data_IF_440877340075
#
_entry.id   IF_440877340075
#
_cell.length_a   1.000
_cell.length_b   1.000
_cell.length_c   1.000
_cell.angle_alpha   90.00
_cell.angle_beta   90.00
_cell.angle_gamma   90.00
#
_symmetry.space_group_name_H-M   'P 1'
#
loop_
_entity.id
_entity.type
_entity.pdbx_description
1 polymer ?
#
# COMPACT_ATOMS: atom_id res chain seq x y z
N UNK A 1 19.96 44.31 20.20
CA UNK A 1 18.34 44.81 20.33
C UNK A 1 17.95 44.99 18.66
N UNK A 2 18.07 43.55 18.01
CA UNK A 2 16.30 42.99 18.26
C UNK A 2 15.82 43.59 16.75
N UNK A 3 15.64 42.80 15.84
CA UNK A 3 14.65 42.72 15.19
C UNK A 3 14.56 41.41 14.46
N UNK A 4 14.58 40.20 15.08
CA UNK A 4 14.36 39.21 13.89
C UNK A 4 12.63 39.02 14.17
N UNK A 5 12.31 39.23 13.08
CA UNK A 5 10.95 39.25 13.12
C UNK A 5 10.47 37.66 12.98
N UNK A 6 9.31 37.41 13.70
CA UNK A 6 8.81 36.08 14.06
C UNK A 6 8.86 35.92 13.00
N UNK A 7 9.23 34.75 12.36
CA UNK A 7 8.17 33.87 11.34
C UNK A 7 7.15 33.26 11.97
N UNK A 8 5.82 33.58 12.05
CA UNK A 8 4.78 33.19 12.26
C UNK A 8 4.70 31.50 11.90
N UNK A 9 4.59 30.68 13.11
CA UNK A 9 3.63 29.12 12.87
C UNK A 9 2.74 29.83 11.57
N UNK A 10 3.09 28.88 10.10
CA UNK A 10 2.17 28.76 9.66
C UNK A 10 1.58 27.72 9.96
N UNK A 11 0.29 27.43 10.62
CA UNK A 11 -0.47 26.49 10.84
C UNK A 11 -0.57 25.34 9.36
N UNK A 12 -0.46 23.99 9.58
CA UNK A 12 -0.56 23.32 8.76
C UNK A 12 -1.60 23.30 8.16
N UNK A 13 -1.56 23.68 6.46
CA UNK A 13 -2.88 23.80 5.76
C UNK A 13 -3.54 22.29 5.68
N UNK A 14 -4.82 22.48 6.27
CA UNK A 14 -5.32 21.21 6.13
C UNK A 14 -5.60 20.79 4.47
N UNK A 15 -4.88 20.01 3.70
CA UNK A 15 -5.61 19.21 2.86
C UNK A 15 -6.69 18.88 3.04
N UNK A 16 -8.18 19.52 2.26
CA UNK A 16 -9.25 18.44 2.92
C UNK A 16 -9.90 17.19 1.96
N UNK A 17 -8.71 16.81 1.29
CA UNK A 17 -8.83 15.78 0.30
C UNK A 17 -8.16 14.59 1.21
N UNK A 18 -7.57 14.48 2.33
CA UNK A 18 -7.13 13.89 3.26
C UNK A 18 -7.38 14.10 4.81
N UNK A 19 -7.39 12.34 5.16
CA UNK A 19 -8.19 12.17 6.66
C UNK A 19 -7.43 12.88 8.01
N UNK A 20 -6.48 13.61 7.60
CA UNK A 20 -6.19 14.22 8.61
C UNK A 20 -5.11 13.45 9.45
N UNK A 21 -4.30 14.46 10.58
CA UNK A 21 -3.39 13.65 11.18
C UNK A 21 -3.61 12.29 12.56
N UNK A 22 -4.84 12.86 12.71
CA UNK A 22 -5.49 12.05 13.90
C UNK A 22 -6.12 10.42 13.33
N UNK A 23 -7.26 10.38 11.63
CA UNK A 23 -7.30 9.46 11.18
C UNK A 23 -6.47 8.47 10.38
N UNK A 24 -6.35 7.34 11.09
CA UNK A 24 -6.21 6.46 9.97
C UNK A 24 -7.05 6.51 8.70
N UNK A 25 -5.93 5.75 7.51
CA UNK A 25 -6.53 5.74 6.21
C UNK A 25 -6.84 3.63 6.54
N UNK A 26 -8.48 3.70 6.80
CA UNK A 26 -8.85 2.23 6.97
C UNK A 26 -9.34 1.68 5.77
N UNK A 27 -9.81 2.66 4.89
CA UNK A 27 -10.90 2.12 3.74
C UNK A 27 -10.81 3.34 2.53
N UNK A 28 -10.65 2.55 1.18
CA UNK A 28 -10.43 3.42 -0.35
C UNK A 28 -12.01 4.38 -0.38
N UNK A 29 -11.50 6.13 -0.53
CA UNK A 29 -12.69 6.68 -0.65
C UNK A 29 -12.58 7.60 -1.49
N UNK A 30 -13.56 8.62 -2.05
CA UNK A 30 -13.46 9.71 -2.66
C UNK A 30 -13.90 10.84 -2.32
N UNK A 31 -12.94 11.73 -2.56
CA UNK A 31 -13.25 13.21 -2.25
C UNK A 31 -13.71 14.36 -3.69
N UNK A 32 -14.86 14.80 -3.08
CA UNK A 32 -15.14 15.51 -4.28
C UNK A 32 -14.98 17.50 -4.00
N UNK A 33 -14.14 17.88 -4.63
CA UNK A 33 -14.31 19.66 -4.07
C UNK A 33 -15.80 19.95 -4.32
N UNK A 34 -16.88 21.30 -4.54
CA UNK A 34 -17.62 21.79 -4.76
C UNK A 34 -17.89 21.84 -6.50
N UNK A 35 -19.43 21.23 -6.68
CA UNK A 35 -19.51 21.45 -8.01
C UNK A 35 -19.74 22.13 -8.67
N UNK A 36 -18.68 22.33 -10.03
CA UNK A 36 -19.13 24.06 -10.35
C UNK A 36 -20.12 24.08 -11.53
N UNK A 37 -20.34 25.51 -11.59
CA UNK A 37 -21.80 25.79 -11.92
C UNK A 37 -21.90 26.06 -13.08
N UNK A 38 -20.95 26.45 -13.71
CA UNK A 38 -20.45 27.29 -15.55
C UNK A 38 -21.62 26.01 -16.23
N UNK A 39 -22.29 26.69 -16.66
CA UNK A 39 -22.91 25.99 -18.20
C UNK A 39 -21.99 25.74 -19.42
N UNK A 40 -22.05 24.59 -20.43
CA UNK A 40 -21.28 24.21 -21.38
C UNK A 40 -20.77 22.58 -21.02
N UNK A 41 -20.31 22.06 -22.22
CA UNK A 41 -19.76 21.21 -22.60
C UNK A 41 -18.20 21.21 -21.46
N UNK A 42 -18.26 19.80 -20.68
CA UNK A 42 -16.87 19.80 -19.78
C UNK A 42 -15.69 19.36 -20.43
N UNK A 43 -14.59 19.59 -20.52
CA UNK A 43 -12.83 18.70 -20.53
C UNK A 43 -12.79 18.38 -19.14
N UNK A 44 -12.22 17.21 -19.01
CA UNK A 44 -11.56 16.77 -17.45
C UNK A 44 -9.95 15.71 -18.52
N UNK A 45 -9.64 15.67 -16.91
CA UNK A 45 -8.02 15.53 -16.95
C UNK A 45 -7.91 14.73 -15.91
N UNK A 46 -7.24 13.21 -15.93
CA UNK A 46 -7.09 12.14 -15.27
C UNK A 46 -5.27 11.69 -15.07
N UNK A 47 -5.33 12.10 -13.82
CA UNK A 47 -3.69 11.59 -13.58
C UNK A 47 -3.60 10.53 -12.17
N UNK A 48 -2.37 10.68 -11.77
CA UNK A 48 -2.39 9.58 -10.66
C UNK A 48 -1.07 9.94 -9.98
N UNK A 49 -1.00 9.17 -8.19
CA UNK A 49 0.33 9.23 -7.78
C UNK A 49 0.01 7.91 -6.72
N UNK A 50 1.64 7.88 -6.65
CA UNK A 50 1.73 6.58 -6.09
C UNK A 50 1.42 5.60 -6.37
N UNK A 51 1.82 5.34 -7.48
CA UNK A 51 1.71 3.73 -8.01
C UNK A 51 2.93 3.04 -7.70
N UNK A 52 4.27 3.15 -7.47
CA UNK A 52 5.46 2.85 -7.94
C UNK A 52 6.04 2.21 -6.49
N UNK A 53 5.58 2.73 -4.98
CA UNK A 53 5.82 2.75 -3.80
C UNK A 53 5.27 1.58 -3.16
N UNK A 54 6.32 1.20 -2.13
CA UNK A 54 5.57 -0.27 -1.53
C UNK A 54 4.57 0.58 -0.29
N UNK A 55 5.13 1.64 0.07
CA UNK A 55 4.36 2.59 1.03
C UNK A 55 2.90 3.68 0.88
N UNK A 56 1.94 3.54 1.67
CA UNK A 56 1.27 4.85 1.41
C UNK A 56 -0.08 4.17 0.09
N UNK A 57 -0.51 5.08 0.18
CA UNK A 57 -1.88 4.64 -0.39
C UNK A 57 -1.55 5.16 -1.90
N UNK A 58 -2.68 4.97 -3.52
CA UNK A 58 -2.61 5.06 -4.67
C UNK A 58 -4.23 6.26 -4.85
N UNK A 59 -3.06 7.17 -5.48
CA UNK A 59 -4.34 8.35 -5.56
C UNK A 59 -4.50 8.54 -7.08
N UNK A 60 -5.87 8.98 -7.69
CA UNK A 60 -6.22 9.14 -8.77
C UNK A 60 -6.65 10.23 -8.40
N UNK A 61 -6.29 11.29 -9.42
CA UNK A 61 -7.08 11.87 -9.75
C UNK A 61 -7.53 12.71 -10.98
N UNK A 62 -8.67 13.58 -10.57
CA UNK A 62 -9.22 14.25 -11.83
C UNK A 62 -9.47 15.35 -11.27
N UNK A 63 -9.77 16.43 -12.97
CA UNK A 63 -10.04 17.58 -12.73
C UNK A 63 -10.76 18.39 -14.00
N UNK A 64 -11.99 18.49 -14.12
CA UNK A 64 -12.36 19.15 -14.85
C UNK A 64 -13.32 20.94 -14.94
N UNK A 65 -13.39 21.33 -16.33
CA UNK A 65 -13.99 22.72 -16.08
C UNK A 65 -14.53 22.53 -17.67
N UNK A 66 -15.09 24.12 -17.83
CA UNK A 66 -16.43 24.08 -19.04
C UNK A 66 -15.04 23.79 -20.49
N UNK A 67 -14.80 23.35 -21.88
CA UNK A 67 -14.50 23.60 -22.64
C UNK A 67 -13.74 24.89 -22.98
N UNK A 68 -14.92 25.78 -23.11
CA UNK A 68 -14.50 27.72 -23.22
C UNK A 68 -13.63 27.71 -21.92
N UNK A 69 -13.26 26.97 -21.02
CA UNK A 69 -12.24 27.67 -19.71
C UNK A 69 -10.89 27.16 -19.88
N UNK A 70 -10.97 26.64 -21.02
CA UNK A 70 -9.66 25.81 -21.60
C UNK A 70 -8.22 26.73 -21.58
N UNK A 71 -8.90 27.84 -22.49
CA UNK A 71 -7.75 28.94 -22.94
C UNK A 71 -7.45 30.14 -21.46
N UNK A 72 -9.08 29.74 -20.71
CA UNK A 72 -8.19 30.74 -19.28
C UNK A 72 -7.64 30.09 -18.60
N UNK A 73 -7.58 28.18 -18.06
CA UNK A 73 -6.59 27.82 -17.86
C UNK A 73 -4.86 28.15 -18.46
N UNK A 74 -4.79 28.25 -19.17
CA UNK A 74 -3.68 28.50 -20.02
C UNK A 74 -2.90 29.89 -19.44
N UNK A 75 -3.99 31.45 -19.16
CA UNK A 75 -3.96 32.82 -18.35
C UNK A 75 -3.77 32.66 -17.11
N UNK A 76 -4.87 31.68 -16.43
CA UNK A 76 -4.76 31.65 -15.19
C UNK A 76 -4.09 31.19 -14.31
N UNK A 77 -2.84 30.66 -15.08
CA UNK A 77 -1.63 30.80 -14.75
C UNK A 77 -1.10 30.25 -13.12
N UNK A 78 -0.84 28.49 -13.15
CA UNK A 78 0.23 28.14 -12.44
C UNK A 78 1.29 29.03 -11.85
N UNK A 79 1.76 30.33 -13.26
CA UNK A 79 2.12 31.30 -13.39
C UNK A 79 1.92 32.32 -12.17
N UNK A 80 0.89 32.49 -11.00
CA UNK A 80 0.64 33.22 -10.26
C UNK A 80 1.87 32.64 -8.85
N UNK A 81 2.10 30.90 -9.11
CA UNK A 81 2.38 30.46 -8.26
C UNK A 81 4.19 29.93 -8.69
N UNK A 82 4.24 29.99 -9.93
CA UNK A 82 5.38 29.50 -10.76
C UNK A 82 6.10 31.49 -10.88
N UNK A 83 5.51 32.67 -10.71
CA UNK A 83 5.80 33.97 -10.84
C UNK A 83 6.94 34.24 -9.69
N UNK A 84 6.17 33.49 -7.90
CA UNK A 84 6.61 33.88 -6.99
C UNK A 84 8.32 33.21 -6.62
N UNK A 85 7.89 32.24 -7.60
CA UNK A 85 9.38 30.93 -7.26
C UNK A 85 10.36 31.23 -8.92
N UNK A 86 9.74 32.03 -9.96
CA UNK A 86 10.84 32.61 -10.80
C UNK A 86 10.81 31.28 -12.21
N UNK A 87 9.93 30.15 -11.92
CA UNK A 87 9.96 29.11 -12.82
C UNK A 87 8.87 28.74 -14.14
N UNK A 88 9.01 28.82 -14.93
CA UNK A 88 7.32 28.94 -16.18
C UNK A 88 7.11 27.01 -15.58
N UNK A 89 5.77 27.07 -16.34
CA UNK A 89 5.03 25.97 -15.80
C UNK A 89 5.51 24.61 -16.24
N UNK A 90 6.92 23.95 -17.07
CA UNK A 90 7.97 22.81 -17.25
C UNK A 90 8.83 23.01 -16.24
N UNK A 91 9.03 24.09 -15.58
CA UNK A 91 10.17 24.20 -14.47
C UNK A 91 9.64 23.60 -13.30
N UNK A 92 8.21 24.10 -13.13
CA UNK A 92 7.45 23.71 -12.01
C UNK A 92 6.66 22.47 -11.94
N UNK A 93 5.79 22.11 -13.52
CA UNK A 93 5.69 20.96 -13.30
C UNK A 93 7.28 19.76 -13.12
N UNK A 94 8.41 20.21 -13.30
CA UNK A 94 9.31 19.72 -13.33
C UNK A 94 10.08 19.70 -11.57
N UNK A 95 9.61 20.58 -11.11
CA UNK A 95 10.11 20.38 -9.29
C UNK A 95 9.04 19.37 -9.07
N UNK A 96 8.07 19.73 -9.53
CA UNK A 96 6.62 18.25 -9.01
C UNK A 96 6.54 16.78 -9.41
N UNK A 97 8.09 16.97 -10.30
CA UNK A 97 8.48 15.85 -10.31
C UNK A 97 9.67 15.25 -10.04
N UNK A 98 10.63 16.36 -9.88
CA UNK A 98 11.70 16.14 -8.67
C UNK A 98 11.33 16.07 -7.53
N UNK A 99 10.60 15.24 -6.74
CA UNK A 99 9.89 15.40 -5.36
C UNK A 99 10.17 15.45 -4.06
N UNK A 100 11.51 16.36 -3.95
CA UNK A 100 12.88 16.25 -2.80
C UNK A 100 12.61 17.33 -1.88
N UNK A 101 11.65 18.24 -3.12
CA UNK A 101 12.16 19.81 -2.66
C UNK A 101 11.04 20.67 -2.41
N UNK A 102 9.40 19.88 -2.44
CA UNK A 102 8.24 21.13 -2.32
C UNK A 102 7.81 20.94 -0.77
N UNK A 103 7.89 21.80 0.02
CA UNK A 103 7.66 22.40 1.37
C UNK A 103 5.92 21.97 1.23
N UNK A 104 5.46 21.75 2.54
CA UNK A 104 4.00 21.39 2.64
C UNK A 104 3.24 22.55 2.64
N UNK A 105 3.73 23.39 2.50
CA UNK A 105 2.88 25.20 2.22
C UNK A 105 3.18 25.65 0.75
N UNK A 106 3.71 24.85 -0.42
CA UNK A 106 3.66 25.07 -1.29
C UNK A 106 2.39 24.09 -2.22
N UNK A 107 2.19 22.79 -1.33
CA UNK A 107 1.11 21.89 -1.93
C UNK A 107 -0.31 22.45 -1.27
N UNK A 108 -0.41 23.39 -0.61
CA UNK A 108 -1.88 23.56 -0.09
C UNK A 108 -2.04 24.43 -0.99
N UNK A 109 -1.06 25.99 -1.17
CA UNK A 109 -1.61 27.07 -2.05
C UNK A 109 -1.56 26.63 -3.44
N UNK A 110 -1.30 25.21 -4.36
CA UNK A 110 -1.92 24.74 -5.32
C UNK A 110 -2.96 24.33 -5.18
N UNK A 111 -3.75 23.44 -4.35
CA UNK A 111 -4.61 23.21 -3.95
C UNK A 111 -5.73 24.02 -3.99
N UNK A 112 -5.35 25.07 -2.92
CA UNK A 112 -6.16 26.39 -2.81
C UNK A 112 -6.25 27.07 -4.30
N UNK A 113 -5.38 27.34 -4.89
CA UNK A 113 -5.18 27.72 -6.73
C UNK A 113 -6.68 26.88 -7.06
N UNK A 114 -6.52 25.41 -7.27
CA UNK A 114 -7.69 24.65 -7.82
C UNK A 114 -8.71 24.89 -7.21
N UNK A 115 -9.25 25.51 -6.31
CA UNK A 115 -10.38 25.64 -5.50
C UNK A 115 -10.76 27.16 -5.37
N UNK A 116 -10.04 28.09 -6.01
CA UNK A 116 -10.23 29.56 -5.90
C UNK A 116 -11.44 29.90 -6.98
N UNK A 117 -11.62 29.34 -8.12
CA UNK A 117 -12.53 29.55 -9.31
C UNK A 117 -13.60 28.09 -9.05
N UNK A 118 -14.20 27.95 -7.93
CA UNK A 118 -14.83 26.62 -7.96
C UNK A 118 -16.24 26.82 -8.79
N UNK A 119 -16.46 27.72 -9.46
CA UNK A 119 -17.55 28.15 -10.42
C UNK A 119 -17.49 27.31 -12.01
N UNK A 120 -15.79 27.38 -11.91
CA UNK A 120 -15.74 27.06 -13.72
C UNK A 120 -14.87 25.85 -13.70
N UNK A 121 -13.85 25.41 -12.65
CA UNK A 121 -12.86 24.08 -12.24
C UNK A 121 -13.39 23.52 -10.63
N UNK A 122 -13.69 22.35 -11.03
CA UNK A 122 -13.82 21.46 -9.94
C UNK A 122 -12.79 19.89 -10.20
N UNK A 123 -12.53 19.54 -9.33
CA UNK A 123 -11.72 18.25 -9.17
C UNK A 123 -12.55 17.09 -7.88
N UNK A 124 -11.35 16.18 -8.08
CA UNK A 124 -11.91 15.29 -7.21
C UNK A 124 -10.69 14.04 -7.45
N UNK A 125 -10.76 13.54 -5.99
CA UNK A 125 -9.88 12.09 -5.78
C UNK A 125 -10.55 10.86 -5.67
N UNK A 126 -9.53 9.89 -6.32
CA UNK A 126 -10.21 8.47 -5.28
C UNK A 126 -8.67 8.23 -4.72
N UNK A 127 -8.49 7.95 -3.66
CA UNK A 127 -7.57 7.24 -2.88
C UNK A 127 -7.73 6.03 -2.07
N UNK A 128 -6.86 5.18 -3.18
CA UNK A 128 -7.01 3.97 -2.94
C UNK A 128 -5.56 3.40 -1.67
N UNK A 129 -6.64 2.59 -0.35
CA UNK A 129 -5.42 2.33 1.13
C UNK A 129 -4.99 0.81 0.36
N UNK A 130 -3.35 1.18 1.20
CA UNK A 130 -2.47 0.89 0.56
C UNK A 130 -2.89 -0.88 0.83
N UNK A 131 -3.87 -1.64 2.31
CA UNK A 131 -4.77 -2.48 2.18
C UNK A 131 -6.01 -2.80 1.56
N UNK A 132 -6.51 -2.17 0.66
CA UNK A 132 -7.79 -2.75 -0.46
C UNK A 132 -6.58 -3.13 -1.44
N UNK A 133 -5.53 -2.16 -1.72
CA UNK A 133 -4.40 -2.73 -2.85
C UNK A 133 -3.90 -3.95 -2.91
N UNK A 134 -3.44 -4.17 -1.71
CA UNK A 134 -2.73 -5.69 -0.86
C UNK A 134 -3.81 -6.74 -1.42
N UNK A 135 -5.35 -6.46 -0.60
CA UNK A 135 -6.56 -7.68 -1.01
C UNK A 135 -6.62 -7.39 -2.17
N UNK A 136 -7.08 -6.87 -2.71
CA UNK A 136 -7.23 -6.94 -4.16
C UNK A 136 -6.10 -7.92 -5.00
N UNK A 137 -4.90 -7.56 -4.88
CA UNK A 137 -4.04 -7.93 -5.81
C UNK A 137 -3.88 -9.86 -5.17
N UNK A 138 -3.63 -9.84 -3.68
CA UNK A 138 -3.40 -11.40 -3.24
C UNK A 138 -4.93 -12.24 -3.11
N UNK A 139 -6.32 -11.57 -3.43
CA UNK A 139 -7.12 -12.73 -3.51
C UNK A 139 -7.22 -13.84 -4.67
N UNK A 140 -8.43 -14.87 -4.17
CA UNK A 140 -8.58 -15.09 -5.47
C UNK A 140 -10.15 -15.00 -5.70
N UNK A 141 -10.35 -15.09 -7.10
CA UNK A 141 -9.46 -14.95 -8.31
C UNK A 141 -8.75 -12.97 -8.18
N UNK A 142 -7.20 -13.00 -8.72
CA UNK A 142 -6.33 -11.53 -8.29
C UNK A 142 -6.93 -10.84 -9.02
N UNK A 143 -7.36 -9.36 -8.64
CA UNK A 143 -7.01 -8.50 -9.29
C UNK A 143 -5.89 -8.06 -9.33
N UNK A 144 -5.52 -7.59 -10.40
CA UNK A 144 -4.35 -6.96 -11.13
C UNK A 144 -4.20 -4.91 -10.79
N UNK A 145 -3.37 -4.59 -10.00
CA UNK A 145 -2.66 -3.30 -10.16
C UNK A 145 -3.62 -2.34 -11.68
N UNK A 146 -3.27 -3.00 -12.59
CA UNK A 146 -3.90 -2.06 -13.97
C UNK A 146 -5.86 -2.49 -13.81
N UNK A 147 -5.88 -3.42 -13.33
CA UNK A 147 -7.73 -3.41 -13.39
C UNK A 147 -8.15 -2.54 -11.99
N UNK A 148 -7.31 -2.20 -11.07
CA UNK A 148 -7.85 -1.34 -9.54
C UNK A 148 -7.39 -0.04 -10.33
N UNK A 149 -6.69 0.47 -10.68
CA UNK A 149 -6.33 1.55 -11.97
C UNK A 149 -7.24 1.77 -12.33
N UNK A 150 -7.74 1.34 -13.36
CA UNK A 150 -9.22 1.60 -14.46
C UNK A 150 -10.22 1.60 -13.53
N UNK A 151 -10.87 0.67 -12.81
CA UNK A 151 -12.04 1.00 -11.57
C UNK A 151 -11.88 1.94 -10.87
N UNK A 152 -10.44 3.06 -10.67
CA UNK A 152 -10.65 3.82 -10.18
C UNK A 152 -10.52 5.27 -10.75
N UNK A 153 -10.41 4.91 -11.96
CA UNK A 153 -10.10 6.45 -13.19
C UNK A 153 -11.73 6.16 -13.38
N UNK A 154 -12.40 4.83 -13.93
CA UNK A 154 -14.23 5.03 -14.05
C UNK A 154 -15.11 5.16 -13.37
N UNK A 155 -14.43 5.02 -11.75
CA UNK A 155 -15.41 5.30 -10.29
C UNK A 155 -15.65 6.80 -11.14
N UNK A 156 -14.43 7.90 -10.77
CA UNK A 156 -14.54 9.13 -11.01
C UNK A 156 -14.88 10.02 -12.06
N UNK A 157 -14.74 8.69 -13.27
CA UNK A 157 -15.41 9.52 -14.48
C UNK A 157 -16.93 9.41 -13.91
N UNK A 158 -17.90 8.63 -13.48
CA UNK A 158 -18.88 8.57 -13.12
C UNK A 158 -19.67 9.08 -12.16
N UNK A 159 -18.83 9.38 -10.91
CA UNK A 159 -19.15 10.43 -10.31
C UNK A 159 -19.23 11.98 -11.12
N UNK A 160 -18.41 12.50 -11.84
CA UNK A 160 -18.79 13.69 -12.30
C UNK A 160 -19.77 13.37 -13.01
N UNK A 161 -19.88 12.50 -14.16
CA UNK A 161 -21.28 12.79 -15.07
C UNK A 161 -22.62 12.23 -14.00
N UNK A 162 -22.59 11.98 -12.57
CA UNK A 162 -23.80 11.99 -12.12
C UNK A 162 -24.12 12.97 -11.82
N UNK A 163 -22.98 14.12 -11.15
CA UNK A 163 -23.56 15.43 -10.83
C UNK A 163 -23.96 16.34 -11.94
N UNK A 164 -24.37 15.83 -13.33
CA UNK A 164 -25.15 16.25 -13.87
C UNK A 164 -23.93 17.18 -14.84
N UNK A 165 -23.22 17.30 -14.92
CA UNK A 165 -22.15 17.64 -15.91
C UNK A 165 -22.00 16.61 -17.03
N UNK A 166 -21.93 17.57 -18.42
CA UNK A 166 -21.96 16.76 -19.95
C UNK A 166 -20.43 16.79 -19.92
N UNK A 167 -19.49 15.97 -20.22
CA UNK A 167 -18.12 15.52 -20.73
C UNK A 167 -18.26 15.48 -22.21
N UNK A 168 -17.68 16.44 -22.50
CA UNK A 168 -17.15 16.32 -24.28
C UNK A 168 -15.63 15.49 -24.45
N UNK A 169 -14.96 15.97 -23.67
CA UNK A 169 -13.51 15.18 -23.78
C UNK A 169 -13.10 14.85 -22.04
N UNK A 170 -12.34 13.55 -22.28
CA UNK A 170 -11.38 13.14 -21.44
C UNK A 170 -10.04 12.36 -21.83
N UNK A 171 -9.42 13.58 -21.09
CA UNK A 171 -7.63 13.09 -21.01
C UNK A 171 -7.70 12.41 -20.20
N UNK A 172 -6.01 11.37 -20.89
CA UNK A 172 -5.48 10.18 -19.51
C UNK A 172 -4.17 10.24 -20.03
N UNK A 173 -3.55 10.73 -18.43
CA UNK A 173 -2.22 9.70 -18.44
C UNK A 173 -2.00 8.54 -18.29
N UNK A 174 -1.72 7.78 -18.99
CA UNK A 174 -1.51 6.24 -18.56
C UNK A 174 0.41 6.00 -19.06
N UNK A 175 0.25 4.83 -18.54
CA UNK A 175 1.69 4.00 -18.37
C UNK A 175 1.02 2.88 -19.60
N UNK A 176 2.18 2.68 -20.53
CA UNK A 176 2.27 1.35 -21.51
C UNK A 176 0.84 1.36 -22.52
N UNK A 177 0.07 0.64 -23.17
CA UNK A 177 -0.28 0.39 -24.25
C UNK A 177 -1.92 1.78 -23.58
N UNK A 178 -1.59 2.81 -24.60
CA UNK A 178 -2.68 3.52 -24.44
C UNK A 178 -3.63 3.14 -25.48
N UNK A 179 -3.66 2.47 -26.64
CA UNK A 179 -4.92 2.88 -27.67
C UNK A 179 -5.54 1.62 -26.74
N UNK A 180 -5.17 0.36 -26.32
CA UNK A 180 -6.05 -0.80 -26.04
C UNK A 180 -7.13 -0.05 -24.57
N UNK A 181 -6.33 0.87 -23.36
CA UNK A 181 -7.24 1.68 -22.60
C UNK A 181 -7.81 2.50 -23.09
N UNK A 182 -7.71 3.25 -24.32
CA UNK A 182 -8.36 4.22 -24.84
C UNK A 182 -9.67 3.81 -25.11
N UNK A 183 -9.37 2.65 -26.44
CA UNK A 183 -11.25 2.21 -26.79
C UNK A 183 -11.79 1.45 -26.04
N UNK A 184 -10.89 0.70 -24.47
CA UNK A 184 -12.16 0.19 -23.53
C UNK A 184 -12.94 1.47 -22.72
N UNK A 185 -11.85 2.79 -22.63
CA UNK A 185 -12.93 3.75 -21.97
C UNK A 185 -13.76 4.54 -23.05
N UNK A 186 -13.77 4.58 -24.76
CA UNK A 186 -14.85 4.70 -25.56
C UNK A 186 -15.71 3.81 -25.39
N UNK A 187 -15.54 2.15 -25.36
CA UNK A 187 -16.84 1.57 -25.08
C UNK A 187 -17.58 1.49 -23.97
N UNK A 188 -16.90 2.49 -23.12
CA UNK A 188 -17.68 2.14 -21.53
C UNK A 188 -18.93 3.76 -21.89
N UNK A 189 -17.96 4.75 -22.26
CA UNK A 189 -18.59 6.22 -22.58
C UNK A 189 -19.05 6.54 -23.59
N UNK A 190 -19.53 5.91 -24.39
CA UNK A 190 -19.70 6.33 -26.06
C UNK A 190 -19.78 7.37 -26.42
N UNK A 191 -20.59 8.72 -25.47
CA UNK A 191 -20.80 10.08 -25.79
C UNK A 191 -19.78 10.74 -25.33
N UNK A 192 -18.49 10.36 -24.88
CA UNK A 192 -17.21 11.00 -24.24
C UNK A 192 -16.05 10.98 -24.96
N UNK A 193 -15.72 11.64 -25.73
CA UNK A 193 -14.22 11.59 -26.44
C UNK A 193 -13.07 11.54 -25.54
N UNK A 194 -11.96 10.45 -25.84
CA UNK A 194 -10.67 10.08 -25.00
C UNK A 194 -9.85 10.30 -25.90
N UNK A 195 -8.95 10.75 -25.00
CA UNK A 195 -7.57 10.65 -25.73
C UNK A 195 -6.27 10.38 -24.24
N UNK A 196 -6.21 9.35 -24.87
CA UNK A 196 -4.92 8.21 -23.60
C UNK A 196 -3.77 8.04 -24.21
N UNK A 197 -2.90 9.26 -23.33
CA UNK A 197 -1.45 9.44 -23.86
C UNK A 197 -0.41 9.27 -22.74
N UNK A 198 0.89 8.60 -22.63
CA UNK A 198 1.97 8.93 -22.06
C UNK A 198 2.31 10.30 -21.96
N UNK A 199 2.05 11.06 -20.52
CA UNK A 199 2.98 12.41 -20.49
C UNK A 199 1.80 12.83 -20.81
N UNK A 200 0.75 12.36 -20.44
CA UNK A 200 -0.48 13.46 -20.39
C UNK A 200 -0.73 14.73 -19.98
N UNK A 201 -0.02 14.50 -18.80
CA UNK A 201 0.13 16.00 -18.10
C UNK A 201 1.16 17.08 -18.45
N UNK A 202 1.73 16.83 -19.47
CA UNK A 202 3.22 17.27 -19.58
C UNK A 202 2.51 18.17 -21.19
N UNK A 203 1.25 17.49 -22.04
CA UNK A 203 0.46 18.22 -23.01
C UNK A 203 -0.48 18.91 -22.82
N UNK A 204 -1.49 18.92 -22.00
CA UNK A 204 -2.88 19.19 -21.44
C UNK A 204 -2.81 19.54 -20.33
N UNK A 205 -3.24 20.93 -19.85
CA UNK A 205 -2.99 21.50 -18.91
C UNK A 205 -4.11 20.74 -17.53
N UNK A 206 -5.59 20.40 -18.00
CA UNK A 206 -6.20 20.09 -17.13
C UNK A 206 -6.08 18.53 -16.48
N UNK A 207 -4.99 17.85 -16.93
CA UNK A 207 -4.48 16.49 -16.42
C UNK A 207 -3.03 16.94 -15.81
N UNK A 208 -2.37 18.06 -15.37
CA UNK A 208 -1.22 18.87 -14.77
C UNK A 208 -3.06 19.28 -13.73
N UNK A 209 -3.39 19.68 -13.58
CA UNK A 209 -4.19 20.20 -12.50
C UNK A 209 -4.49 18.65 -11.81
N UNK A 210 -5.23 17.48 -12.58
CA UNK A 210 -5.49 16.48 -12.22
C UNK A 210 -4.08 16.05 -11.39
N UNK A 211 -3.22 16.29 -11.46
CA UNK A 211 -1.94 16.11 -11.03
C UNK A 211 -1.36 16.05 -9.93
N UNK A 212 -1.69 17.48 -9.56
CA UNK A 212 -1.42 18.04 -8.15
C UNK A 212 -2.78 17.47 -7.40
N UNK A 213 -3.88 17.93 -7.86
CA UNK A 213 -4.99 17.21 -6.93
C UNK A 213 -4.47 15.38 -6.66
N UNK A 214 -4.02 15.12 -7.29
CA UNK A 214 -3.95 13.26 -7.00
C UNK A 214 -2.17 13.73 -6.11
N UNK A 215 -1.56 13.86 -6.24
CA UNK A 215 -0.07 14.33 -5.62
C UNK A 215 -0.26 15.22 -4.23
N UNK A 216 -0.39 16.28 -4.05
CA UNK A 216 -1.38 16.79 -2.55
C UNK A 216 -1.76 16.18 -1.94
N UNK A 217 -2.95 15.14 -2.11
CA UNK A 217 -3.61 14.18 -1.53
C UNK A 217 -2.53 13.10 -0.99
N UNK A 218 -1.90 12.48 -1.74
CA UNK A 218 -1.47 11.14 -1.31
C UNK A 218 -0.03 11.76 -0.40
N UNK A 219 0.51 12.99 -0.69
CA UNK A 219 1.38 13.57 -0.07
C UNK A 219 1.44 14.02 1.28
N UNK A 220 -0.02 14.23 1.73
CA UNK A 220 -0.72 14.69 2.65
C UNK A 220 -1.14 13.40 3.45
N UNK A 221 -1.54 12.24 2.88
CA UNK A 221 -1.99 10.94 3.12
C UNK A 221 -0.87 10.61 3.73
N UNK A 222 0.58 10.53 3.56
CA UNK A 222 1.76 9.68 3.63
C UNK A 222 2.50 10.46 5.00
N UNK A 223 2.48 12.22 5.00
CA UNK A 223 3.48 12.85 5.57
C UNK A 223 2.37 12.91 7.41
N UNK A 224 0.94 12.82 6.70
CA UNK A 224 -0.15 12.49 8.24
C UNK A 224 -0.24 11.56 8.54
N UNK A 225 0.13 10.69 8.09
CA UNK A 225 -0.26 9.21 8.44
C UNK A 225 0.10 8.62 9.55
N UNK A 226 -1.20 8.02 10.16
CA UNK A 226 -2.04 7.84 11.34
C UNK A 226 -2.10 5.99 11.54
N UNK A 227 -1.28 5.29 12.06
CA UNK A 227 -1.01 3.77 11.82
C UNK A 227 -2.46 3.37 12.49
N UNK A 228 -3.41 2.63 11.77
CA UNK A 228 -4.51 2.02 12.64
C UNK A 228 -4.45 1.42 13.77
N UNK A 229 -3.15 0.38 13.81
CA UNK A 229 -2.38 -0.58 14.83
C UNK A 229 -1.91 0.31 15.85
N UNK A 230 -1.70 1.87 16.31
CA UNK A 230 -1.66 2.17 16.93
C UNK A 230 -2.94 2.58 17.80
N UNK A 231 -3.92 2.40 17.48
CA UNK A 231 -5.57 3.28 18.28
C UNK A 231 -5.58 2.77 19.98
N UNK A 232 -4.93 3.35 20.56
CA UNK A 232 -5.05 3.37 22.03
C UNK A 232 -3.97 3.05 22.80
N UNK A 233 -2.32 3.61 22.06
CA UNK A 233 -1.48 3.86 22.53
C UNK A 233 -0.99 5.05 22.53
N UNK A 234 -0.37 5.55 23.36
CA UNK A 234 0.35 6.91 23.59
C UNK A 234 1.40 7.19 22.47
N UNK A 235 2.05 6.01 22.45
CA UNK A 235 3.19 5.93 21.34
C UNK A 235 3.08 5.00 20.33
N UNK A 236 3.80 5.62 18.70
CA UNK A 236 3.82 4.30 17.84
C UNK A 236 4.47 3.70 17.96
N UNK A 237 4.33 2.39 17.63
CA UNK A 237 5.31 1.32 17.31
C UNK A 237 6.46 1.26 16.39
N UNK A 238 5.71 2.43 15.44
CA UNK A 238 7.02 2.79 13.76
C UNK A 238 7.19 4.24 14.04
N UNK A 239 8.37 4.57 13.76
CA UNK A 239 9.13 5.38 12.93
C UNK A 239 8.16 6.36 12.02
N UNK A 240 8.22 7.24 11.68
CA UNK A 240 7.96 8.13 10.84
C UNK A 240 8.49 8.57 9.67
N UNK A 241 9.99 8.23 9.72
CA UNK A 241 10.69 8.32 9.01
C UNK A 241 10.85 7.37 7.73
N UNK A 242 9.88 7.15 7.07
CA UNK A 242 9.96 6.18 6.10
C UNK A 242 10.33 6.05 4.48
N UNK A 243 11.15 6.99 4.99
CA UNK A 243 11.82 7.19 3.32
C UNK A 243 10.96 7.68 2.69
N UNK A 244 11.39 7.81 1.19
CA UNK A 244 10.38 7.75 -0.03
C UNK A 244 9.23 6.96 -0.14
N UNK A 245 9.59 5.65 0.30
CA UNK A 245 8.29 4.86 0.12
C UNK A 245 8.93 3.87 -0.94
N UNK A 246 9.47 4.51 -1.87
CA UNK A 246 10.40 3.18 -2.83
C UNK A 246 11.21 2.18 -2.88
N UNK A 247 11.05 0.95 -3.50
CA UNK A 247 11.66 -0.25 -3.11
C UNK A 247 13.12 -0.28 -3.62
N UNK A 248 13.17 1.16 -4.29
CA UNK A 248 15.20 1.21 -4.89
C UNK A 248 15.53 2.13 -3.52
N UNK A 249 14.65 2.88 -2.15
CA UNK A 249 15.47 3.62 -1.65
C UNK A 249 15.82 2.86 0.00
N UNK A 250 17.37 3.28 -0.12
CA UNK A 250 17.94 3.01 1.08
C UNK A 250 17.38 3.18 2.47
N UNK A 251 16.24 4.24 2.65
CA UNK A 251 15.80 4.61 3.47
C UNK A 251 14.52 4.08 4.30
N UNK A 252 13.55 3.51 2.72
CA UNK A 252 12.57 2.66 3.00
C UNK A 252 12.94 1.24 3.23
N UNK A 253 14.16 0.66 2.40
CA UNK A 253 14.25 -0.35 2.71
C UNK A 253 14.78 -0.45 4.40
N UNK A 254 15.73 0.19 4.97
CA UNK A 254 15.61 0.28 6.08
C UNK A 254 14.70 -0.19 7.14
N UNK A 255 13.42 1.00 7.07
CA UNK A 255 12.31 1.04 7.57
C UNK A 255 11.25 -0.19 7.72
N UNK A 256 11.37 -1.01 6.52
CA UNK A 256 10.84 -2.37 6.20
C UNK A 256 11.66 -2.93 7.34
N UNK A 257 12.73 -3.44 7.09
CA UNK A 257 13.58 -4.10 7.69
C UNK A 257 13.25 -4.24 9.73
N UNK A 258 13.19 -2.97 10.26
CA UNK A 258 12.49 -2.50 11.46
C UNK A 258 11.95 -2.95 11.42
N UNK A 259 10.58 -2.56 10.50
CA UNK A 259 9.14 -2.68 11.03
C UNK A 259 8.32 -3.94 10.83
N UNK A 260 9.06 -5.12 10.37
CA UNK A 260 8.70 -6.57 10.30
C UNK A 260 8.62 -6.85 11.48
N UNK A 261 7.21 -7.44 11.81
CA UNK A 261 7.14 -8.35 12.78
C UNK A 261 6.92 -9.77 12.90
N UNK A 262 7.15 -10.91 13.63
CA UNK A 262 7.47 -11.95 13.18
C UNK A 262 6.02 -12.64 12.42
N UNK A 263 4.78 -12.86 13.08
CA UNK A 263 3.31 -13.00 12.86
C UNK A 263 2.76 -11.98 12.49
N UNK A 264 2.86 -11.41 12.58
CA UNK A 264 1.82 -10.06 11.55
C UNK A 264 2.12 -9.18 10.39
N UNK A 265 3.58 -9.59 10.44
CA UNK A 265 4.58 -9.10 8.94
C UNK A 265 4.29 -7.56 9.20
N UNK A 266 3.28 -6.53 8.71
CA UNK A 266 3.77 -5.07 8.40
C UNK A 266 2.49 -3.99 9.01
N UNK A 267 2.51 -3.08 9.28
CA UNK A 267 1.30 -2.34 9.26
C UNK A 267 0.81 -2.08 7.52
N UNK A 268 -0.45 -1.92 8.32
CA UNK A 268 -1.54 -1.62 6.70
C UNK A 268 -0.72 -0.76 6.40
N UNK A 269 -0.03 -0.01 6.76
CA UNK A 269 0.87 1.50 5.53
C UNK A 269 1.78 0.47 4.55
N UNK A 270 2.17 -0.81 4.63
CA UNK A 270 2.70 -1.27 3.50
C UNK A 270 2.00 -2.38 2.89
N UNK A 271 2.07 -1.90 1.13
CA UNK A 271 1.67 -3.64 0.21
C UNK A 271 1.97 -4.55 0.44
N UNK A 272 1.39 -5.34 0.94
CA UNK A 272 1.29 -6.82 0.69
C UNK A 272 1.74 -7.55 -0.27
N UNK A 273 1.14 -6.97 -1.53
CA UNK A 273 1.41 -7.54 -2.27
C UNK A 273 2.54 -7.00 -3.70
N UNK A 274 3.79 -5.98 -3.28
CA UNK A 274 4.73 -6.13 -3.32
C UNK A 274 5.85 -7.27 -3.31
N UNK A 275 6.96 -7.32 -4.02
CA UNK A 275 7.93 -8.46 -4.06
C UNK A 275 9.18 -8.10 -3.74
N UNK A 276 9.13 -7.02 -3.01
CA UNK A 276 10.57 -6.86 -2.14
C UNK A 276 9.35 -7.09 -0.77
N UNK A 277 7.99 -6.65 -0.25
CA UNK A 277 7.00 -7.29 0.90
C UNK A 277 7.49 -8.79 1.11
N UNK A 278 6.74 -9.27 -0.07
CA UNK A 278 6.88 -10.87 -0.06
C UNK A 278 8.16 -11.11 0.11
N UNK A 279 8.96 -10.88 -0.05
CA UNK A 279 10.67 -11.26 -0.10
C UNK A 279 10.93 -11.13 1.33
N UNK A 280 10.76 -10.26 1.87
CA UNK A 280 11.21 -9.75 3.24
C UNK A 280 9.85 -10.52 4.15
N UNK A 281 9.04 -10.76 4.00
CA UNK A 281 7.99 -11.98 4.96
C UNK A 281 8.33 -13.13 4.89
N UNK A 282 9.07 -13.75 4.01
CA UNK A 282 9.51 -15.19 3.58
C UNK A 282 10.89 -15.39 4.15
N UNK A 283 11.65 -14.23 4.73
CA UNK A 283 13.22 -14.30 5.07
C UNK A 283 12.92 -14.10 6.36
N UNK A 284 12.10 -12.77 7.07
CA UNK A 284 11.94 -12.05 8.70
C UNK A 284 10.88 -12.73 9.24
N UNK A 285 9.61 -13.31 8.81
CA UNK A 285 8.18 -13.66 9.44
C UNK A 285 8.28 -15.40 9.39
N UNK A 286 7.21 -15.92 10.46
CA UNK A 286 7.01 -16.76 10.78
C UNK A 286 6.36 -17.22 8.80
N UNK A 287 6.23 -18.67 8.79
CA UNK A 287 5.96 -19.74 7.51
C UNK A 287 4.74 -19.62 8.08
N UNK A 288 3.62 -18.58 7.03
CA UNK A 288 2.47 -19.04 7.06
C UNK A 288 1.88 -19.74 5.40
N UNK A 289 0.88 -21.02 5.61
CA UNK A 289 0.58 -21.83 4.49
C UNK A 289 -0.81 -21.36 4.56
N UNK A 290 -1.44 -20.89 3.11
CA UNK A 290 -2.97 -20.16 3.08
C UNK A 290 -3.58 -21.73 2.72
N UNK A 291 -4.74 -22.15 2.64
CA UNK A 291 -5.51 -22.98 1.81
C UNK A 291 -5.62 -23.23 0.23
N UNK A 292 -5.35 -21.97 -0.15
CA UNK A 292 -5.34 -22.00 -1.88
C UNK A 292 -3.94 -21.98 -2.33
N UNK A 293 -2.50 -22.35 -1.45
CA UNK A 293 -1.03 -22.46 -1.72
C UNK A 293 -1.30 -24.17 -2.01
N UNK A 294 -0.99 -24.12 -3.33
CA UNK A 294 -0.70 -25.39 -3.97
C UNK A 294 -1.65 -26.17 -4.38
N UNK A 295 -3.29 -25.94 -4.71
CA UNK A 295 -4.32 -26.09 -5.34
C UNK A 295 -3.96 -26.74 -6.46
N UNK A 296 -3.30 -26.86 -7.27
CA UNK A 296 -2.83 -27.59 -8.48
C UNK A 296 -1.97 -28.83 -8.03
N UNK A 297 -1.83 -28.57 -6.90
CA UNK A 297 -1.19 -30.36 -6.25
C UNK A 297 -2.33 -30.97 -5.45
N UNK A 298 -3.37 -29.96 -4.73
CA UNK A 298 -4.18 -30.58 -4.33
C UNK A 298 -5.46 -31.34 -4.82
N UNK A 299 -5.90 -30.76 -6.03
CA UNK A 299 -6.34 -32.17 -7.33
C UNK A 299 -5.87 -33.36 -7.24
N UNK A 300 -4.43 -33.62 -7.21
CA UNK A 300 -4.12 -34.88 -7.66
C UNK A 300 -3.63 -35.58 -6.32
N UNK A 301 -3.75 -34.82 -5.16
CA UNK A 301 -4.06 -35.36 -3.95
C UNK A 301 -5.95 -36.03 -3.68
N UNK A 302 -6.73 -35.75 -4.44
CA UNK A 302 -8.00 -35.99 -4.34
C UNK A 302 -7.87 -36.95 -5.43
N UNK A 303 -6.76 -37.30 -5.98
CA UNK A 303 -6.79 -38.03 -7.55
C UNK A 303 -6.73 -39.72 -6.65
N UNK A 304 -5.37 -39.72 -6.11
CA UNK A 304 -4.71 -40.80 -5.73
C UNK A 304 -5.06 -40.60 -3.46
N UNK A 305 -6.13 -41.41 -4.03
CA UNK A 305 -6.54 -41.99 -2.34
C UNK A 305 -6.00 -43.21 -2.12
N UNK A 306 -5.05 -42.69 -1.84
CA UNK A 306 -3.94 -43.96 -0.84
C UNK A 306 -4.69 -44.03 0.89
N UNK A 307 -5.64 -44.87 1.01
CA UNK A 307 -5.26 -46.30 1.22
C UNK A 307 -5.51 -45.53 3.33
N UNK A 308 -5.53 -44.87 3.61
CA UNK A 308 -5.37 -44.41 5.33
C UNK A 308 -6.72 -44.62 5.92
N UNK A 309 -8.18 -44.44 5.25
CA UNK A 309 -8.98 -44.47 5.67
C UNK A 309 -9.98 -45.47 5.20
N UNK A 310 -9.64 -46.86 5.04
CA UNK A 310 -10.10 -48.10 5.00
C UNK A 310 -11.52 -48.23 5.63
N UNK A 311 -11.11 -47.84 6.90
CA UNK A 311 -11.96 -48.67 8.17
C UNK A 311 -12.65 -47.52 8.94
N UNK A 312 -13.04 -46.36 8.10
CA UNK A 312 -13.20 -44.91 8.89
C UNK A 312 -15.27 -44.87 8.33
N UNK A 313 -16.39 -44.63 9.75
CA UNK A 313 -17.46 -44.35 9.80
C UNK A 313 -17.68 -43.37 8.75
N UNK A 314 -18.16 -42.94 8.25
CA UNK A 314 -18.73 -41.71 6.85
C UNK A 314 -17.97 -40.29 7.70
N UNK A 315 -19.39 -40.31 9.10
CA UNK A 315 -19.51 -38.94 9.77
C UNK A 315 -17.69 -38.28 10.42
N UNK A 316 -17.22 -39.65 10.81
CA UNK A 316 -15.41 -39.28 11.00
C UNK A 316 -14.77 -38.96 9.84
N UNK A 317 -14.76 -39.39 8.78
CA UNK A 317 -14.34 -38.78 7.47
C UNK A 317 -14.80 -37.32 7.04
N UNK A 318 -16.22 -37.48 6.87
CA UNK A 318 -16.50 -35.72 6.44
C UNK A 318 -16.96 -34.78 7.82
N UNK A 319 -16.39 -34.81 9.18
CA UNK A 319 -15.86 -34.04 9.86
C UNK A 319 -14.37 -34.06 10.65
N UNK A 320 -13.70 -34.12 9.15
CA UNK A 320 -11.57 -34.60 9.54
C UNK A 320 -11.29 -34.86 10.68
N UNK A 321 -11.72 -36.15 11.46
CA UNK A 321 -11.40 -36.20 12.58
C UNK A 321 -10.13 -37.22 12.54
N UNK A 322 -9.47 -37.52 14.01
CA UNK A 322 -8.44 -38.54 13.74
C UNK A 322 -7.82 -38.81 15.31
N UNK A 323 -7.80 -39.90 15.22
CA UNK A 323 -7.36 -40.61 16.45
C UNK A 323 -5.84 -40.31 16.95
N UNK A 324 -5.58 -39.67 18.13
CA UNK A 324 -4.95 -38.75 18.69
C UNK A 324 -3.59 -40.49 18.55
N UNK A 325 -3.42 -41.72 18.59
CA UNK A 325 -2.76 -42.77 18.92
C UNK A 325 -1.06 -42.88 18.15
N UNK A 326 -1.27 -41.76 17.24
CA UNK A 326 -0.06 -41.79 16.02
C UNK A 326 0.70 -40.67 16.62
N UNK A 327 0.65 -40.05 17.29
CA UNK A 327 2.01 -38.39 17.52
C UNK A 327 2.81 -39.38 18.99
N UNK A 328 2.58 -40.74 19.43
CA UNK A 328 3.96 -40.97 20.69
C UNK A 328 4.84 -42.01 19.50
N UNK A 329 4.68 -42.72 18.37
CA UNK A 329 5.53 -43.03 18.09
C UNK A 329 6.64 -42.64 17.26
N UNK A 330 6.36 -41.69 17.08
CA UNK A 330 7.14 -40.41 15.78
C UNK A 330 8.44 -39.87 16.42
N UNK A 331 8.02 -39.52 17.82
CA UNK A 331 9.54 -39.27 19.09
C UNK A 331 10.30 -40.49 19.09
N UNK A 332 10.10 -41.63 19.23
CA UNK A 332 10.88 -42.57 19.50
C UNK A 332 12.16 -42.93 18.42
N UNK A 333 11.71 -42.78 17.13
CA UNK A 333 12.59 -43.18 16.30
C UNK A 333 13.86 -42.20 15.86
N UNK A 334 13.61 -41.17 16.18
CA UNK A 334 15.02 -40.19 16.52
C UNK A 334 15.82 -40.53 17.31
N UNK A 335 15.51 -40.91 18.46
CA UNK A 335 16.40 -41.14 19.74
C UNK A 335 17.55 -42.93 18.92
N UNK A 336 17.50 -43.70 18.05
CA UNK A 336 17.86 -44.94 18.15
C UNK A 336 18.92 -45.15 17.25
N UNK A 337 19.52 -43.80 16.55
CA UNK A 337 20.29 -43.47 15.53
C UNK A 337 21.91 -43.61 16.27
N UNK A 338 22.68 -43.26 17.45
CA UNK A 338 23.52 -43.26 18.16
C UNK A 338 23.65 -44.51 19.17
N UNK A 339 23.93 -45.28 17.88
CA UNK A 339 25.02 -46.56 18.93
C UNK A 339 26.26 -46.21 18.69
N UNK A 340 26.67 -46.06 20.03
CA UNK A 340 27.68 -45.90 20.35
C UNK A 340 28.67 -47.12 20.62
N UNK A 341 29.59 -47.09 19.26
CA UNK A 341 30.64 -48.08 18.99
C UNK A 341 31.69 -48.23 20.84
N UNK A 342 31.27 -48.77 21.59
CA UNK A 342 32.75 -49.33 22.71
C UNK A 342 33.35 -50.37 21.73
N UNK A 343 34.86 -49.97 21.67
CA UNK A 343 35.89 -50.77 21.45
C UNK A 343 36.81 -51.00 23.05
N UNK A 344 36.48 -52.24 23.06
CA UNK A 344 37.20 -52.30 24.60
C UNK A 344 38.99 -52.33 23.94
N UNK A 345 39.63 -51.51 24.35
CA UNK A 345 41.33 -51.74 24.06
C UNK A 345 41.72 -51.34 25.47
N UNK A 346 42.35 -52.14 26.71
CA UNK A 346 43.08 -51.79 27.45
C UNK A 346 44.76 -51.55 27.13
N UNK A 347 45.03 -50.00 27.47
CA UNK A 347 45.97 -50.11 27.84
C UNK A 347 46.30 -48.91 28.78
N UNK A 348 47.38 -49.05 29.96
CA UNK A 348 47.76 -48.23 31.01
C UNK A 348 48.73 -46.53 30.66
N UNK A 349 48.42 -45.44 30.80
CA UNK A 349 49.79 -45.02 32.00
C UNK A 349 49.08 -43.99 32.72
N UNK A 350 49.99 -43.71 33.98
CA UNK A 350 49.80 -43.25 34.75
C UNK A 350 49.95 -41.63 34.84
N UNK A 351 49.49 -41.17 36.17
CA UNK A 351 49.92 -39.50 36.40
C UNK A 351 49.61 -38.02 36.51
N UNK A 352 48.76 -37.21 37.30
CA UNK A 352 48.97 -35.86 37.35
C UNK A 352 47.38 -35.11 37.03
N UNK A 353 47.25 -35.16 38.66
CA UNK A 353 46.37 -33.41 38.86
C UNK A 353 45.43 -33.51 38.81
N UNK A 354 44.53 -32.47 39.30
CA UNK A 354 44.13 -32.12 40.68
C UNK A 354 42.75 -31.73 40.86
N UNK A 355 42.06 -31.95 41.80
CA UNK A 355 41.01 -31.63 42.15
C UNK A 355 40.29 -30.24 42.88
N UNK A 356 39.66 -29.46 42.82
CA UNK A 356 38.43 -29.55 43.56
C UNK A 356 36.72 -29.69 43.25
N UNK A 357 35.68 -30.42 43.71
CA UNK A 357 35.05 -30.10 44.46
C UNK A 357 34.15 -28.70 44.41
N UNK A 358 32.73 -29.33 44.46
CA UNK A 358 31.94 -29.87 45.68
C UNK A 358 30.74 -29.83 44.83
N UNK A 359 29.72 -30.80 45.56
CA UNK A 359 28.79 -31.46 45.86
C UNK A 359 27.67 -31.08 46.76
N UNK A 360 26.61 -30.73 46.81
CA UNK A 360 25.20 -30.85 47.61
C UNK A 360 24.56 -30.57 47.07
N UNK A 361 23.25 -31.43 46.58
CA UNK A 361 22.01 -32.12 47.01
C UNK A 361 20.87 -31.71 47.43
N UNK A 362 19.92 -31.87 46.63
CA UNK A 362 18.46 -32.35 47.96
C UNK A 362 17.67 -32.43 46.83
N UNK A 363 16.99 -34.10 46.70
CA UNK A 363 15.73 -34.21 46.13
C UNK A 363 14.80 -34.01 47.48
N UNK A 364 13.50 -33.52 46.44
CA UNK A 364 12.20 -34.59 46.74
C UNK A 364 11.09 -34.50 45.90
N UNK A 365 10.19 -35.00 45.85
CA UNK A 365 9.28 -35.19 45.02
C UNK A 365 7.54 -34.76 45.37
N UNK A 366 7.05 -34.54 44.98
CA UNK A 366 5.58 -34.31 44.89
C UNK A 366 4.62 -34.55 44.07
N UNK A 367 4.01 -35.69 44.41
CA UNK A 367 2.50 -36.14 43.80
C UNK A 367 1.39 -35.59 43.23
N UNK A 368 0.75 -36.01 42.57
CA UNK A 368 -0.33 -35.98 41.72
C UNK A 368 -1.86 -35.65 43.06
N UNK A 369 -2.64 -34.98 43.02
CA UNK A 369 -4.31 -35.52 42.90
C UNK A 369 -5.12 -34.64 42.30
N UNK A 370 -5.47 -35.05 41.70
CA UNK A 370 -7.16 -34.56 41.00
C UNK A 370 -8.29 -34.60 41.83
N UNK A 371 -9.28 -33.79 41.87
CA UNK A 371 -10.50 -34.22 41.74
C UNK A 371 -11.34 -32.99 41.04
#
# INVERSE_FOLDING_TARGET
MSDVEDIADVEPTVVPSAPGPSTPLTESYTYHSPTPTAAGPYILGVDEAGRGPVLGPLVYGVAYCPASFQESLDDMGFDGAIYRFGLGLRGFLKLCQDSKVLKAATRSSLLDTLSSDSANLGWSVRVLAPQAISSGMLRRPPVNLNKQSQDATIALIRDVLSFGIELSHVYVDALGNTEKYEAYLSSLFPRVDFTVTQKADSKFKIVSAASIAAKVTRDACVEAWCFEEDKGSEESKWSTELGSGYPSDPNTVRWLKSAVDPVFGFPKLVRFSWTTVKTLLDKEAAAVKWTDEGQANLVNAFQNGSGVDKDRTAVARDLHLSSVTKTLGAVEKQSSSQQIHVKDENQAFFEGSSVPAWVSSFDEPVRYMGT
#
